data_IF_758343467601
#
_entry.id   IF_758343467601
#
_cell.length_a   1.000
_cell.length_b   1.000
_cell.length_c   1.000
_cell.angle_alpha   90.00
_cell.angle_beta   90.00
_cell.angle_gamma   90.00
#
_symmetry.space_group_name_H-M   'P 1'
#
loop_
_entity.id
_entity.type
_entity.pdbx_description
1 polymer ?
#
# COMPACT_ATOMS: atom_id res chain seq x y z
N UNK A 1 -36.38 -38.09 -17.54
CA UNK A 1 -36.20 -37.86 -16.19
C UNK A 1 -34.85 -38.67 -15.63
N UNK A 2 -34.47 -38.94 -16.44
CA UNK A 2 -33.57 -40.08 -15.08
C UNK A 2 -32.40 -40.31 -15.81
N UNK A 3 -31.65 -39.26 -17.02
CA UNK A 3 -30.61 -39.15 -17.43
C UNK A 3 -29.72 -37.84 -16.83
N UNK A 4 -30.67 -36.81 -15.98
CA UNK A 4 -29.64 -35.89 -15.76
C UNK A 4 -29.10 -35.36 -14.24
N UNK A 5 -28.94 -36.97 -13.50
CA UNK A 5 -28.52 -36.80 -12.31
C UNK A 5 -26.96 -37.17 -12.04
N UNK A 6 -26.32 -37.62 -13.27
CA UNK A 6 -24.73 -38.17 -12.95
C UNK A 6 -24.23 -37.14 -13.20
N UNK A 7 -24.80 -36.04 -13.54
CA UNK A 7 -23.70 -34.82 -13.34
C UNK A 7 -23.71 -33.51 -12.67
N UNK A 8 -24.69 -33.92 -11.90
CA UNK A 8 -24.99 -32.65 -10.47
C UNK A 8 -23.74 -32.68 -9.55
N UNK A 9 -23.49 -33.93 -9.36
CA UNK A 9 -22.46 -34.51 -8.40
C UNK A 9 -20.56 -33.70 -8.98
N UNK A 10 -20.33 -33.92 -9.58
CA UNK A 10 -19.15 -33.18 -10.29
C UNK A 10 -19.35 -31.60 -10.21
N UNK A 11 -20.34 -31.26 -11.44
CA UNK A 11 -20.75 -29.81 -11.33
C UNK A 11 -20.83 -28.97 -9.60
N UNK A 12 -21.19 -29.88 -9.07
CA UNK A 12 -21.64 -29.15 -7.13
C UNK A 12 -19.84 -29.00 -6.58
N UNK A 13 -18.98 -29.94 -6.61
CA UNK A 13 -17.47 -29.83 -6.21
C UNK A 13 -16.55 -28.78 -6.95
N UNK A 14 -16.99 -28.65 -8.16
CA UNK A 14 -16.63 -27.50 -9.04
C UNK A 14 -16.94 -26.32 -8.23
N UNK A 15 -17.93 -26.33 -8.74
CA UNK A 15 -18.91 -24.50 -7.69
C UNK A 15 -17.88 -24.40 -6.32
N UNK A 16 -18.17 -25.66 -5.23
CA UNK A 16 -17.48 -25.17 -4.24
C UNK A 16 -16.04 -24.63 -4.21
N UNK A 17 -15.15 -25.59 -5.15
CA UNK A 17 -13.78 -25.18 -5.43
C UNK A 17 -13.44 -23.79 -5.90
N UNK A 18 -14.52 -23.43 -7.52
CA UNK A 18 -14.47 -22.16 -7.78
C UNK A 18 -14.95 -21.08 -6.86
N UNK A 19 -15.71 -20.90 -5.96
CA UNK A 19 -16.36 -20.10 -4.77
C UNK A 19 -14.89 -19.95 -3.74
N UNK A 20 -14.33 -21.33 -3.39
CA UNK A 20 -13.26 -21.04 -2.61
C UNK A 20 -12.20 -20.24 -3.02
N UNK A 21 -11.92 -20.75 -4.38
CA UNK A 21 -10.40 -19.77 -4.75
C UNK A 21 -11.00 -18.73 -5.37
N UNK A 22 -12.15 -17.88 -5.74
CA UNK A 22 -12.61 -16.88 -5.41
C UNK A 22 -12.84 -15.92 -4.47
N UNK A 23 -13.15 -15.68 -3.60
CA UNK A 23 -12.94 -16.20 -2.24
C UNK A 23 -11.42 -15.22 -1.52
N UNK A 24 -10.95 -16.38 -1.24
CA UNK A 24 -9.49 -16.30 -1.15
C UNK A 24 -8.71 -15.18 -2.07
N UNK A 25 -9.09 -15.07 -3.45
CA UNK A 25 -8.56 -14.54 -4.31
C UNK A 25 -9.06 -12.64 -3.79
N UNK A 26 -10.51 -12.94 -3.81
CA UNK A 26 -10.87 -11.39 -2.94
C UNK A 26 -10.11 -11.15 -1.77
N UNK A 27 -10.30 -11.89 -0.43
CA UNK A 27 -9.49 -11.51 0.21
C UNK A 27 -8.36 -10.67 0.78
N UNK A 28 -7.18 -11.49 -0.59
CA UNK A 28 -6.43 -10.72 -0.77
C UNK A 28 -5.88 -9.44 -1.20
N UNK A 29 -7.15 -9.25 -2.40
CA UNK A 29 -7.08 -8.04 -2.78
C UNK A 29 -7.72 -6.91 -2.08
N UNK A 30 -8.79 -7.26 -1.50
CA UNK A 30 -9.55 -6.36 -0.34
C UNK A 30 -8.17 -6.12 0.94
N UNK A 31 -7.42 -6.73 1.24
CA UNK A 31 -6.52 -6.96 2.30
C UNK A 31 -5.57 -5.65 1.74
N UNK A 32 -4.93 -6.00 0.64
CA UNK A 32 -4.21 -4.94 0.18
C UNK A 32 -4.69 -3.43 -0.47
N UNK A 33 -5.53 -3.39 -0.98
CA UNK A 33 -6.34 -2.09 -0.72
C UNK A 33 -6.44 -1.27 0.30
N UNK A 34 -6.80 -2.37 1.62
CA UNK A 34 -7.33 -1.19 3.01
C UNK A 34 -5.61 -1.12 3.06
N UNK A 35 -4.67 -1.70 3.04
CA UNK A 35 -2.78 -1.39 3.28
C UNK A 35 -2.67 -0.15 2.51
N UNK A 36 -2.91 -0.04 1.49
CA UNK A 36 -2.96 1.00 0.86
C UNK A 36 -3.73 2.34 0.91
N UNK A 37 -4.83 2.13 1.32
CA UNK A 37 -5.57 2.86 1.98
C UNK A 37 -4.81 3.84 3.35
N UNK A 38 -4.79 2.67 3.92
CA UNK A 38 -4.38 2.97 5.18
C UNK A 38 -2.82 4.05 5.93
N UNK A 39 -1.95 3.60 4.41
CA UNK A 39 -1.17 4.52 4.16
C UNK A 39 -1.69 5.99 3.75
N UNK A 40 -2.16 5.95 2.85
CA UNK A 40 -2.59 7.21 1.95
C UNK A 40 -3.15 8.04 3.48
N UNK A 41 -4.15 7.01 4.48
CA UNK A 41 -4.57 8.49 5.16
C UNK A 41 -3.53 8.62 6.43
N UNK A 42 -2.35 8.04 6.62
CA UNK A 42 -1.30 7.98 7.57
C UNK A 42 -1.02 9.40 6.93
N UNK A 43 -0.15 9.53 5.35
CA UNK A 43 0.73 10.15 4.86
C UNK A 43 -0.52 11.72 5.30
N UNK A 44 -1.62 11.50 4.80
CA UNK A 44 -2.65 12.93 4.39
C UNK A 44 -2.87 13.81 5.70
N UNK A 45 -3.45 12.50 7.02
CA UNK A 45 -2.96 13.12 8.15
C UNK A 45 -1.39 14.25 8.68
N UNK A 46 -0.81 13.43 8.48
CA UNK A 46 0.69 14.03 8.25
C UNK A 46 0.79 15.04 7.60
N UNK A 47 0.39 15.02 6.39
CA UNK A 47 0.15 16.58 5.76
C UNK A 47 -0.34 18.00 6.48
N UNK A 48 -1.39 17.59 7.13
CA UNK A 48 -2.03 19.08 7.85
C UNK A 48 -1.20 19.68 9.11
N UNK A 49 0.26 19.13 9.40
CA UNK A 49 1.09 19.52 10.04
C UNK A 49 2.28 20.51 9.55
N UNK A 50 2.70 22.06 10.12
CA UNK A 50 3.09 23.34 10.08
C UNK A 50 4.53 22.91 9.12
N UNK A 51 5.04 21.77 9.51
CA UNK A 51 6.45 20.93 9.43
C UNK A 51 6.25 19.51 8.65
N UNK A 52 6.64 19.29 8.28
CA UNK A 52 6.65 17.65 7.35
C UNK A 52 7.29 16.86 7.68
N UNK A 53 7.40 15.97 8.37
CA UNK A 53 8.36 14.77 9.23
C UNK A 53 9.27 14.73 7.39
N UNK A 54 8.84 14.64 6.41
CA UNK A 54 9.77 14.09 5.75
C UNK A 54 10.61 15.09 4.49
N UNK A 55 10.12 16.65 5.25
CA UNK A 55 10.78 17.35 4.87
C UNK A 55 12.58 18.06 5.21
N UNK A 56 12.50 17.06 6.32
CA UNK A 56 14.03 17.31 7.08
C UNK A 56 14.71 16.07 7.04
N UNK A 57 15.55 16.03 7.16
CA UNK A 57 16.91 15.08 7.47
C UNK A 57 17.35 14.54 8.79
N UNK A 58 16.65 15.83 9.86
CA UNK A 58 17.00 15.68 11.35
C UNK A 58 16.55 14.26 11.90
N UNK A 59 15.79 13.00 11.34
CA UNK A 59 15.49 11.67 12.07
C UNK A 59 16.02 10.74 11.84
N UNK A 60 15.43 10.16 12.64
CA UNK A 60 16.88 8.56 13.18
C UNK A 60 16.44 7.89 12.12
N UNK A 61 15.35 7.88 11.46
CA UNK A 61 15.52 7.15 10.28
C UNK A 61 16.12 7.33 9.48
N UNK A 62 16.60 8.58 8.90
CA UNK A 62 17.65 9.15 8.16
C UNK A 62 18.86 8.66 7.69
N UNK A 63 19.38 8.60 6.50
CA UNK A 63 21.17 8.24 6.41
C UNK A 63 21.88 9.40 5.97
N UNK A 64 23.40 9.22 6.07
CA UNK A 64 23.95 10.29 5.95
C UNK A 64 23.87 10.66 4.32
N UNK A 65 23.31 10.39 3.54
CA UNK A 65 23.10 10.59 2.06
C UNK A 65 21.67 11.21 1.74
N UNK A 66 21.23 11.77 2.86
CA UNK A 66 19.50 12.91 3.07
C UNK A 66 19.98 14.28 2.36
N UNK A 67 19.63 14.74 1.94
CA UNK A 67 19.87 16.22 0.96
C UNK A 67 18.37 16.92 1.47
N UNK A 68 18.27 18.07 2.12
CA UNK A 68 16.94 18.34 2.19
C UNK A 68 17.26 19.97 1.05
N UNK A 69 16.70 19.99 -0.23
CA UNK A 69 16.61 21.02 -1.47
C UNK A 69 16.23 22.79 -0.71
N UNK A 70 15.53 22.43 0.75
CA UNK A 70 15.45 24.04 0.93
C UNK A 70 15.80 24.31 1.89
N UNK A 71 17.04 24.20 2.14
CA UNK A 71 18.20 24.21 3.35
C UNK A 71 18.88 25.49 2.97
N UNK A 72 18.33 27.05 3.70
CA UNK A 72 18.31 28.09 3.27
C UNK A 72 19.75 28.70 3.67
N UNK A 73 20.54 27.43 4.33
CA UNK A 73 21.81 27.71 4.90
C UNK A 73 22.76 27.44 4.12
N UNK A 74 22.39 26.24 3.46
CA UNK A 74 23.12 25.94 2.23
C UNK A 74 23.53 26.79 1.12
N UNK A 75 22.97 28.01 1.01
CA UNK A 75 22.90 28.33 -0.27
C UNK A 75 23.60 29.47 0.24
N UNK A 76 23.85 29.72 1.76
CA UNK A 76 24.77 31.10 1.72
C UNK A 76 26.55 30.73 2.31
N UNK A 77 26.41 29.41 1.93
CA UNK A 77 27.81 28.86 2.36
C UNK A 77 28.25 27.60 1.44
N UNK A 78 27.69 27.50 0.25
CA UNK A 78 28.29 27.13 -0.58
C UNK A 78 29.01 27.84 -1.22
N UNK A 79 30.65 27.65 -1.31
CA UNK A 79 31.67 27.57 -1.79
C UNK A 79 31.07 28.49 -3.40
N UNK A 80 31.18 29.66 -3.37
CA UNK A 80 31.21 29.73 -4.61
C UNK A 80 32.25 29.57 -5.57
N UNK A 81 32.27 29.36 -6.74
CA UNK A 81 33.10 29.56 -8.08
C UNK A 81 34.14 30.28 -7.64
#
# INVERSE_FOLDING_TARGET
MFERLADTGHTSFLEFRLGYASSVIVFFCNTYYIMVLAWAFYYLIKSFTAVLPWSTCTNYWNTDNCIETFRHDACTTAPTP
#
